data_IF_974941969811
#
_entry.id   IF_974941969811
#
_cell.length_a   1.000
_cell.length_b   1.000
_cell.length_c   1.000
_cell.angle_alpha   90.00
_cell.angle_beta   90.00
_cell.angle_gamma   90.00
#
_symmetry.space_group_name_H-M   'P 1'
#
loop_
_entity.id
_entity.type
_entity.pdbx_description
1 polymer ?
#
# COMPACT_ATOMS: atom_id res chain seq x y z
N UNK A 1 -11.14 -0.05 -4.96
CA UNK A 1 -12.14 0.70 -4.48
C UNK A 1 -13.07 0.63 -5.84
N UNK A 2 -12.90 0.82 -6.63
CA UNK A 2 -13.69 0.92 -7.85
C UNK A 2 -14.64 -0.38 -7.75
N UNK A 3 -14.29 -1.71 -7.87
CA UNK A 3 -14.00 -2.82 -7.79
C UNK A 3 -15.34 -2.98 -6.57
N UNK A 4 -15.18 -2.37 -5.83
CA UNK A 4 -16.05 -2.89 -4.74
C UNK A 4 -17.35 -1.98 -4.51
N UNK A 5 -16.65 -0.66 -5.03
CA UNK A 5 -18.44 0.30 -5.14
C UNK A 5 -18.75 0.84 -5.98
N UNK A 6 -18.13 0.52 -7.28
CA UNK A 6 -18.09 0.74 -8.03
C UNK A 6 -17.45 2.20 -8.89
N UNK A 7 -17.39 2.44 -10.02
CA UNK A 7 -17.26 3.77 -10.20
C UNK A 7 -17.01 5.23 -9.64
N UNK A 8 -18.36 5.28 -9.39
CA UNK A 8 -19.15 6.64 -8.56
C UNK A 8 -18.69 6.54 -7.36
N UNK A 9 -18.94 5.40 -6.29
CA UNK A 9 -18.85 5.27 -5.21
C UNK A 9 -17.62 4.87 -4.94
N UNK A 10 -16.69 4.27 -5.86
CA UNK A 10 -15.14 4.13 -5.72
C UNK A 10 -14.51 5.78 -5.18
N UNK A 11 -14.97 6.17 -5.90
CA UNK A 11 -14.17 7.90 -6.64
C UNK A 11 -14.77 8.64 -4.96
N UNK A 12 -15.92 8.72 -4.86
CA UNK A 12 -16.45 9.43 -3.50
C UNK A 12 -15.63 8.78 -2.66
N UNK A 13 -15.44 7.08 -2.06
CA UNK A 13 -14.91 7.08 -0.75
C UNK A 13 -12.83 7.99 -0.66
N UNK A 14 -12.46 7.60 -2.11
CA UNK A 14 -10.96 7.95 -1.90
C UNK A 14 -11.18 9.77 -2.07
N UNK A 15 -12.00 10.44 -2.19
CA UNK A 15 -12.36 11.75 -1.93
C UNK A 15 -12.01 11.90 -0.64
N UNK A 16 -12.87 11.01 0.25
CA UNK A 16 -13.23 10.83 1.52
C UNK A 16 -11.57 10.81 2.19
N UNK A 17 -11.17 9.70 1.69
CA UNK A 17 -9.72 9.02 1.71
C UNK A 17 -8.98 10.27 1.78
N UNK A 18 -8.97 11.18 0.71
CA UNK A 18 -7.84 11.70 0.55
C UNK A 18 -7.99 13.12 1.73
N UNK A 19 -8.86 13.15 2.66
CA UNK A 19 -9.13 14.07 3.34
C UNK A 19 -8.35 13.58 4.57
N UNK A 20 -8.07 12.16 4.80
CA UNK A 20 -6.90 12.14 5.88
C UNK A 20 -5.69 11.53 5.46
N UNK A 21 -5.51 11.42 4.36
CA UNK A 21 -3.83 11.54 3.82
C UNK A 21 -3.10 12.28 4.05
N UNK A 22 -2.08 11.81 4.56
CA UNK A 22 -0.90 13.08 5.31
C UNK A 22 0.14 13.16 3.58
N UNK A 23 0.26 12.18 3.32
CA UNK A 23 1.30 12.45 2.06
C UNK A 23 1.00 11.50 0.81
N UNK A 24 0.80 11.33 -0.60
CA UNK A 24 1.15 10.49 -1.24
C UNK A 24 2.74 10.07 -1.70
N UNK A 25 3.34 9.60 -2.11
CA UNK A 25 4.13 8.74 -2.65
C UNK A 25 4.72 8.11 -3.74
N UNK A 26 6.00 8.60 -4.30
CA UNK A 26 6.41 8.09 -5.77
C UNK A 26 6.52 6.78 -5.27
N UNK A 27 7.46 6.03 -4.06
CA UNK A 27 7.52 4.96 -3.92
C UNK A 27 6.44 3.76 -2.93
N UNK A 28 6.32 2.45 -3.65
CA UNK A 28 5.69 1.47 -3.24
C UNK A 28 6.05 1.71 -1.41
N UNK A 29 7.55 1.68 -1.44
CA UNK A 29 7.80 1.25 -0.02
C UNK A 29 7.83 2.30 1.14
N UNK A 30 8.43 3.50 0.83
CA UNK A 30 8.13 4.91 0.96
C UNK A 30 7.37 4.94 2.61
N UNK A 31 6.05 4.32 2.24
CA UNK A 31 5.15 4.40 3.41
C UNK A 31 5.03 3.87 4.86
N UNK A 32 5.78 2.66 3.94
CA UNK A 32 6.15 1.59 5.18
C UNK A 32 7.67 2.08 6.26
N UNK A 33 8.31 2.51 5.50
CA UNK A 33 9.43 3.50 6.28
C UNK A 33 8.45 4.31 6.86
N UNK A 34 7.82 5.37 6.55
CA UNK A 34 7.45 6.45 7.51
C UNK A 34 6.48 6.00 8.35
N UNK A 35 5.84 4.94 8.28
CA UNK A 35 4.87 4.32 9.59
C UNK A 35 6.08 3.74 10.16
N UNK A 36 6.89 2.96 9.89
CA UNK A 36 7.75 2.29 11.03
C UNK A 36 9.07 3.00 11.91
N UNK A 37 9.17 4.28 10.95
CA UNK A 37 9.95 5.24 11.81
C UNK A 37 8.84 6.13 13.04
N UNK A 38 7.67 6.32 12.98
CA UNK A 38 6.25 6.43 13.38
C UNK A 38 6.60 8.07 13.28
N UNK A 39 6.64 8.09 11.93
CA UNK A 39 6.21 10.04 11.31
C UNK A 39 4.61 9.65 10.87
N UNK A 40 3.98 8.68 10.70
CA UNK A 40 2.93 7.88 10.35
C UNK A 40 2.44 6.80 11.39
N UNK A 41 0.85 6.99 11.74
CA UNK A 41 0.38 6.25 12.26
C UNK A 41 0.20 4.73 11.54
N UNK A 42 -0.40 4.87 10.11
CA UNK A 42 -0.78 3.88 9.07
C UNK A 42 0.03 4.24 7.91
N UNK A 43 0.30 3.31 7.31
CA UNK A 43 0.79 3.27 5.97
C UNK A 43 0.07 2.42 5.05
N UNK A 44 -0.17 2.80 4.10
CA UNK A 44 -0.76 1.99 3.02
C UNK A 44 0.29 1.73 2.08
N UNK A 45 0.79 0.00 1.61
CA UNK A 45 1.84 -0.73 1.18
C UNK A 45 1.85 -1.82 0.66
N UNK A 46 2.40 -2.49 -0.07
CA UNK A 46 3.25 -4.19 -0.22
C UNK A 46 2.90 -4.57 0.71
N UNK A 47 2.29 -5.68 1.00
CA UNK A 47 2.35 -6.64 1.98
C UNK A 47 3.91 -7.28 2.30
N UNK A 48 4.58 -7.51 1.70
CA UNK A 48 6.02 -8.24 1.21
C UNK A 48 6.97 -7.09 2.06
N UNK A 49 6.61 -6.06 2.05
CA UNK A 49 7.47 -4.65 2.15
C UNK A 49 7.08 -4.55 4.24
N UNK A 50 5.63 -4.33 4.19
CA UNK A 50 5.58 -4.46 5.57
C UNK A 50 6.06 -5.45 6.27
N UNK A 51 5.85 -6.59 5.41
CA UNK A 51 6.45 -7.86 6.37
C UNK A 51 7.94 -7.79 6.48
N UNK A 52 8.62 -7.22 5.67
CA UNK A 52 10.14 -7.20 5.86
C UNK A 52 10.51 -6.10 6.63
N UNK A 53 10.33 -5.13 7.01
CA UNK A 53 9.96 -4.29 8.07
C UNK A 53 9.70 -4.79 9.09
N UNK A 54 8.41 -5.12 9.63
CA UNK A 54 8.47 -6.29 10.90
C UNK A 54 9.26 -7.11 11.57
N UNK A 55 9.84 -7.92 10.69
CA UNK A 55 10.78 -8.61 10.40
C UNK A 55 12.03 -8.17 11.01
N UNK A 56 12.62 -7.11 10.66
CA UNK A 56 13.41 -6.14 10.87
C UNK A 56 13.58 -5.66 12.20
N UNK A 57 12.33 -5.42 12.97
CA UNK A 57 12.02 -5.20 14.38
C UNK A 57 11.58 -3.95 14.58
N UNK A 58 11.06 -3.46 13.74
CA UNK A 58 9.92 -2.36 13.56
C UNK A 58 8.59 -2.77 14.02
N UNK A 59 8.07 -1.62 14.59
CA UNK A 59 6.69 -1.62 15.70
C UNK A 59 5.66 -1.89 14.74
N UNK A 60 5.61 -2.64 13.75
CA UNK A 60 4.49 -2.52 12.72
C UNK A 60 3.46 -3.51 12.88
N UNK A 61 2.46 -3.50 12.81
CA UNK A 61 1.14 -4.48 12.61
C UNK A 61 0.71 -4.49 11.29
N UNK A 62 0.39 -5.67 10.49
CA UNK A 62 0.31 -5.97 8.81
C UNK A 62 -1.21 -6.03 9.00
N UNK A 63 -2.08 -5.48 8.05
CA UNK A 63 -3.73 -5.94 8.12
C UNK A 63 -3.37 -5.81 6.79
N UNK A 64 -4.59 -7.09 6.55
CA UNK A 64 -4.95 -7.04 4.90
C UNK A 64 -6.62 -6.92 5.36
N UNK A 65 -7.36 -5.92 4.54
CA UNK A 65 -8.63 -6.08 4.78
C UNK A 65 -9.40 -7.02 3.95
N UNK A 66 -10.71 -7.40 4.99
CA UNK A 66 -10.84 -8.62 4.69
C UNK A 66 -12.51 -8.38 3.79
N UNK A 67 -12.32 -7.50 3.07
CA UNK A 67 -13.12 -6.57 2.05
C UNK A 67 -12.36 -6.83 0.79
N UNK A 68 -11.08 -7.13 0.58
CA UNK A 68 -11.13 -6.96 -0.71
C UNK A 68 -9.25 -6.29 -0.57
N UNK A 69 -8.34 -6.60 -1.30
CA UNK A 69 -7.00 -5.28 -1.49
C UNK A 69 -6.75 -5.90 -3.02
N UNK A 70 -6.02 -4.90 -3.48
CA UNK A 70 -5.49 -4.53 -4.54
C UNK A 70 -3.93 -5.97 -4.84
N UNK A 71 -3.90 -5.92 -6.16
CA UNK A 71 -2.42 -6.58 -6.27
C UNK A 71 -1.85 -6.69 -7.25
N UNK A 72 -0.54 -7.23 -7.71
CA UNK A 72 -0.04 -6.93 -8.86
C UNK A 72 1.20 -7.92 -9.10
N UNK A 73 1.12 -8.64 -9.95
CA UNK A 73 1.58 -9.44 -10.93
C UNK A 73 3.28 -9.50 -11.37
N UNK A 74 4.32 -9.00 -9.83
CA UNK A 74 5.67 -8.20 -10.85
C UNK A 74 5.85 -10.01 -11.95
N UNK A 75 6.83 -9.81 -12.82
CA UNK A 75 7.26 -10.56 -13.29
C UNK A 75 9.04 -10.23 -14.02
N UNK A 76 9.71 -11.22 -14.46
CA UNK A 76 10.82 -11.35 -14.90
C UNK A 76 11.13 -11.83 -16.55
N UNK A 77 11.59 -11.33 -17.70
CA UNK A 77 11.82 -11.77 -18.67
C UNK A 77 13.09 -11.08 -19.62
N UNK A 78 13.80 -12.26 -19.45
CA UNK A 78 14.81 -12.00 -20.69
C UNK A 78 14.33 -11.72 -22.42
N UNK A 79 15.11 -10.42 -22.51
CA UNK A 79 14.91 -10.04 -23.90
C UNK A 79 15.82 -10.56 -24.81
N UNK A 80 15.28 -10.92 -26.52
CA UNK A 80 15.71 -12.12 -27.05
C UNK A 80 16.80 -11.35 -27.66
N UNK A 81 17.96 -12.09 -27.04
CA UNK A 81 19.33 -11.41 -27.99
C UNK A 81 20.38 -10.89 -27.24
N UNK A 82 19.69 -10.89 -25.95
CA UNK A 82 20.72 -10.36 -24.06
C UNK A 82 21.27 -11.47 -24.23
#
# INVERSE_FOLDING_TARGET
MVQLFGEDGGFDFMKALHKNINQYTKSGSAPIKAAGRGENTIGIVFMHDAVAQAVSGFPIKVVAPCEGTGYEIGSMSIIKGA
#
